data_IF_156288612607
#
_entry.id   IF_156288612607
#
_cell.length_a   1.000
_cell.length_b   1.000
_cell.length_c   1.000
_cell.angle_alpha   90.00
_cell.angle_beta   90.00
_cell.angle_gamma   90.00
#
_symmetry.space_group_name_H-M   'P 1'
#
loop_
_entity.id
_entity.type
_entity.pdbx_description
1 polymer ?
#
# COMPACT_ATOMS: atom_id res chain seq x y z
N UNK A 1 1.25 8.46 11.82
CA UNK A 1 1.81 7.48 11.40
C UNK A 1 1.80 7.54 9.60
N UNK A 2 2.81 7.08 8.70
CA UNK A 2 2.81 7.77 7.64
C UNK A 2 2.45 5.64 6.91
N UNK A 3 1.58 6.10 6.36
CA UNK A 3 0.93 4.87 5.90
C UNK A 3 0.17 4.29 4.08
N UNK A 4 1.81 3.63 4.08
CA UNK A 4 1.41 3.07 2.21
C UNK A 4 0.59 1.99 2.07
N UNK A 5 -0.83 2.63 1.81
CA UNK A 5 -1.46 1.61 1.22
C UNK A 5 -1.51 0.83 -0.38
N UNK A 6 -1.22 -0.45 -0.52
CA UNK A 6 -0.44 -1.13 -1.88
C UNK A 6 -1.78 -2.07 -1.92
N UNK A 7 -2.25 -1.55 -3.66
CA UNK A 7 -2.88 -2.31 -4.20
C UNK A 7 -3.15 -2.84 -5.92
N UNK A 8 -3.65 -3.37 -6.24
CA UNK A 8 -3.66 -4.29 -7.52
C UNK A 8 -4.63 -2.65 -8.24
N UNK A 9 -3.86 -2.14 -9.01
CA UNK A 9 -4.85 -1.27 -10.07
C UNK A 9 -5.58 -2.04 -11.70
N UNK A 10 -4.92 -2.66 -11.92
CA UNK A 10 -4.54 -3.78 -12.90
C UNK A 10 -4.71 -5.30 -12.52
N UNK A 11 -5.11 -6.00 -13.28
CA UNK A 11 -4.63 -7.66 -13.48
C UNK A 11 -4.12 -7.91 -14.00
N UNK A 12 -3.29 -7.48 -15.00
CA UNK A 12 -2.22 -7.53 -16.07
C UNK A 12 -0.94 -7.18 -16.30
N UNK A 13 -0.80 -5.97 -14.95
CA UNK A 13 0.43 -5.32 -14.86
C UNK A 13 1.12 -5.30 -13.47
N UNK A 14 0.29 -6.45 -12.32
CA UNK A 14 0.55 -6.31 -11.51
C UNK A 14 2.02 -7.07 -11.20
N UNK A 15 2.97 -7.03 -9.84
CA UNK A 15 4.13 -8.22 -9.68
C UNK A 15 3.98 -9.36 -9.19
N UNK A 16 2.31 -9.35 -8.95
CA UNK A 16 1.90 -10.59 -8.07
C UNK A 16 1.05 -11.62 -9.18
N UNK A 17 2.37 -11.89 -9.88
CA UNK A 17 2.24 -13.26 -10.74
C UNK A 17 3.13 -14.03 -10.75
N UNK A 18 4.40 -13.38 -8.97
CA UNK A 18 5.44 -14.30 -8.77
C UNK A 18 4.87 -15.24 -7.65
N UNK A 19 4.87 -16.10 -7.05
CA UNK A 19 4.47 -17.16 -6.26
C UNK A 19 3.50 -17.19 -6.66
N UNK A 20 2.61 -17.52 -4.73
CA UNK A 20 1.44 -18.26 -5.01
C UNK A 20 0.05 -17.07 -4.41
N UNK A 21 -0.32 -17.16 -5.49
CA UNK A 21 -1.50 -15.91 -6.39
C UNK A 21 -2.37 -16.13 -4.81
N UNK A 22 -2.67 -14.78 -3.92
CA UNK A 22 -3.48 -14.70 -2.97
C UNK A 22 -4.67 -14.70 -3.55
N UNK A 23 -6.03 -14.92 -2.54
CA UNK A 23 -7.39 -15.42 -3.44
C UNK A 23 -8.43 -13.95 -3.44
N UNK A 24 -7.88 -13.27 -2.42
CA UNK A 24 -8.69 -12.02 -1.79
C UNK A 24 -8.15 -10.78 -2.64
N UNK A 25 -9.70 -10.89 -3.26
CA UNK A 25 -9.42 -9.24 -4.31
C UNK A 25 -10.85 -8.77 -3.99
N UNK A 26 -9.82 -6.99 -3.15
CA UNK A 26 -11.08 -6.33 -2.94
C UNK A 26 -11.44 -5.24 -4.13
N UNK A 27 -12.48 -4.84 -3.73
CA UNK A 27 -12.90 -3.86 -4.30
C UNK A 27 -12.82 -2.33 -4.29
N UNK A 28 -12.09 -2.02 -5.30
CA UNK A 28 -12.11 -0.33 -5.23
C UNK A 28 -12.73 0.48 -3.95
N UNK A 29 -14.08 0.35 -3.80
CA UNK A 29 -14.71 0.88 -2.78
C UNK A 29 -14.49 0.30 -1.02
N UNK A 30 -13.54 -0.58 -1.59
CA UNK A 30 -13.42 -1.68 -0.06
C UNK A 30 -11.96 -1.38 0.39
N UNK A 31 -10.79 -0.69 -1.00
CA UNK A 31 -10.14 0.51 -0.70
C UNK A 31 -9.86 1.21 -0.19
N UNK A 32 -11.01 1.95 -0.63
CA UNK A 32 -11.13 3.94 -0.33
C UNK A 32 -12.09 3.70 1.00
N UNK A 33 -12.95 2.84 1.78
CA UNK A 33 -13.09 2.99 2.91
C UNK A 33 -11.95 2.53 3.63
N UNK A 34 -11.27 1.85 3.79
CA UNK A 34 -9.83 1.59 4.34
C UNK A 34 -8.83 2.68 4.62
N UNK A 35 -8.54 3.60 3.37
CA UNK A 35 -7.82 4.73 3.01
C UNK A 35 -8.91 5.78 4.07
N UNK A 36 -9.96 5.80 3.56
CA UNK A 36 -10.52 7.12 4.73
C UNK A 36 -10.78 6.59 6.03
N UNK A 37 -11.24 5.61 6.68
CA UNK A 37 -10.71 5.05 8.09
C UNK A 37 -8.99 5.69 8.41
N UNK A 38 -8.38 5.20 8.05
CA UNK A 38 -6.83 5.25 7.97
C UNK A 38 -6.63 7.26 8.49
N UNK A 39 -7.00 7.88 7.27
CA UNK A 39 -7.12 9.24 7.03
C UNK A 39 -7.59 9.97 8.74
N UNK A 40 -8.86 9.60 8.42
CA UNK A 40 -9.70 9.82 9.89
C UNK A 40 -8.80 9.44 11.32
N UNK A 41 -8.50 8.36 11.84
CA UNK A 41 -7.27 8.02 12.69
C UNK A 41 -6.56 9.24 12.74
N UNK A 42 -6.02 10.07 11.69
CA UNK A 42 -4.86 10.63 11.94
C UNK A 42 -3.69 10.69 11.13
N UNK A 43 -3.63 9.39 10.25
CA UNK A 43 -2.64 8.93 9.75
C UNK A 43 -2.04 9.89 8.39
N UNK A 44 -1.31 9.79 8.24
CA UNK A 44 -0.57 10.41 6.67
C UNK A 44 -0.75 9.00 5.56
N UNK A 45 -1.81 8.97 4.89
CA UNK A 45 -1.85 7.63 4.19
C UNK A 45 -1.78 8.16 2.32
N UNK A 46 -1.25 7.44 1.81
CA UNK A 46 -1.13 7.17 0.20
C UNK A 46 -1.32 6.31 -0.39
N UNK A 47 -2.09 5.69 -1.50
CA UNK A 47 -2.47 4.97 -2.21
C UNK A 47 -1.52 4.76 -3.24
N UNK A 48 -0.63 3.55 -3.32
CA UNK A 48 0.19 3.18 -4.16
C UNK A 48 -0.12 2.02 -5.22
N UNK A 49 -0.65 2.11 -6.16
CA UNK A 49 -0.52 1.04 -7.19
C UNK A 49 0.80 -0.04 -7.11
N UNK A 50 0.61 -1.39 -7.11
CA UNK A 50 1.30 -2.20 -7.54
C UNK A 50 1.99 -2.86 -8.21
N UNK A 51 2.53 -1.45 -9.10
CA UNK A 51 3.44 -1.62 -10.58
C UNK A 51 4.49 -1.81 -10.15
N UNK A 52 5.53 -1.77 -11.41
CA UNK A 52 6.55 -1.62 -11.67
C UNK A 52 7.07 -0.63 -10.53
N UNK A 53 6.79 0.28 -10.38
CA UNK A 53 7.04 1.72 -9.55
C UNK A 53 7.17 1.46 -8.13
N UNK A 54 6.69 0.52 -7.88
CA UNK A 54 5.80 -0.02 -6.32
C UNK A 54 7.30 0.74 -5.25
N UNK A 55 8.56 -0.08 -5.28
CA UNK A 55 9.72 -0.03 -4.23
C UNK A 55 10.20 1.64 -4.56
N UNK A 56 9.92 2.09 -5.85
CA UNK A 56 10.22 3.64 -5.72
C UNK A 56 9.35 4.87 -5.46
N UNK A 57 8.35 4.28 -5.10
CA UNK A 57 7.06 5.19 -4.72
C UNK A 57 7.44 5.04 -2.96
N UNK A 58 7.50 3.55 -3.09
CA UNK A 58 7.56 3.54 -1.31
C UNK A 58 8.77 3.89 -0.41
N UNK A 59 10.02 4.23 -0.97
CA UNK A 59 11.00 4.87 -0.92
C UNK A 59 10.63 6.33 -0.62
N UNK A 60 10.22 6.75 -1.68
CA UNK A 60 9.85 8.59 -1.60
C UNK A 60 8.81 8.66 -0.42
N UNK A 61 8.14 7.69 -0.45
CA UNK A 61 6.80 7.76 0.87
C UNK A 61 7.02 7.68 2.27
N UNK A 62 7.88 6.98 2.95
CA UNK A 62 8.35 5.98 3.73
C UNK A 62 9.49 6.77 4.52
N UNK A 63 9.32 7.04 5.92
CA UNK A 63 10.43 8.04 6.45
C UNK A 63 11.59 6.99 6.47
N UNK A 64 12.82 8.07 6.29
CA UNK A 64 14.27 7.43 6.31
C UNK A 64 14.24 6.31 7.73
N UNK A 65 14.76 5.29 7.83
CA UNK A 65 14.65 4.29 8.89
C UNK A 65 15.33 5.50 9.99
N UNK A 66 14.99 5.58 10.87
CA UNK A 66 14.63 6.27 12.71
C UNK A 66 15.02 5.07 13.22
N UNK A 67 16.24 5.19 13.87
CA UNK A 67 16.96 4.22 14.79
C UNK A 67 16.14 4.16 16.19
N UNK A 68 15.26 4.95 16.31
CA UNK A 68 14.26 4.99 17.81
C UNK A 68 13.20 4.11 17.58
N UNK A 69 12.13 4.44 16.25
CA UNK A 69 10.77 4.24 16.43
C UNK A 69 10.84 3.49 15.01
N UNK A 70 9.89 2.97 13.99
CA UNK A 70 9.46 3.18 13.14
C UNK A 70 8.35 3.38 12.58
N UNK A 71 8.24 4.61 11.47
CA UNK A 71 7.27 5.81 11.93
C UNK A 71 6.71 5.69 10.31
N UNK A 72 7.01 4.53 9.47
CA UNK A 72 6.04 3.71 8.36
C UNK A 72 5.66 2.67 8.23
N UNK A 73 4.44 2.71 8.36
CA UNK A 73 3.58 1.10 7.77
C UNK A 73 3.17 0.66 6.01
N UNK A 74 3.95 -0.66 5.44
CA UNK A 74 3.03 -0.62 4.40
C UNK A 74 1.84 -1.44 4.17
N UNK A 75 0.68 -1.36 4.41
CA UNK A 75 -0.19 -2.19 4.29
C UNK A 75 -0.85 -2.54 2.65
N UNK A 76 -0.48 -3.72 2.72
CA UNK A 76 -0.53 -4.48 0.88
C UNK A 76 -1.93 -5.05 1.14
N UNK A 77 -2.82 -4.45 0.26
CA UNK A 77 -4.00 -5.18 -0.03
C UNK A 77 -3.64 -5.22 -1.93
N UNK A 78 -2.71 -5.47 -2.28
CA UNK A 78 -1.79 -5.92 -3.88
C UNK A 78 -1.94 -7.14 -3.47
N UNK A 79 -3.27 -7.97 -4.20
CA UNK A 79 -3.34 -9.36 -4.86
C UNK A 79 -2.10 -9.55 -5.29
#
# INVERSE_FOLDING_TARGET
MRVAVVYNRDKKGTINVFGMQNREWYPEETINIVVNALKWGGHDVDLIAADRHLLSKLNKFLPKLSKRRPNGIVLNLAL
#
